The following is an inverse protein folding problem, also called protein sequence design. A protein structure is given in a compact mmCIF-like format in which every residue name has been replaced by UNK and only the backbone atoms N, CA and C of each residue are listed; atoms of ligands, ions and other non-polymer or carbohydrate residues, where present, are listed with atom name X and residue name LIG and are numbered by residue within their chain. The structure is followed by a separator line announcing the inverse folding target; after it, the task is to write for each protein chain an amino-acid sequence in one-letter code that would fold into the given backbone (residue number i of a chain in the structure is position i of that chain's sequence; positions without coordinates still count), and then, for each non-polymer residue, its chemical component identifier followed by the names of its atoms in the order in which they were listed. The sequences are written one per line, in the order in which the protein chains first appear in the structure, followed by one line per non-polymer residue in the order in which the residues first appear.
data_IF_113890754927
#
_entry.id   IF_113890754927
#
_cell.length_a   1.000
_cell.length_b   1.000
_cell.length_c   1.000
_cell.angle_alpha   90.00
_cell.angle_beta   90.00
_cell.angle_gamma   90.00
#
_symmetry.space_group_name_H-M   'P 1'
#
loop_
_entity.id
_entity.type
_entity.pdbx_description
1 polymer ?
#
# COMPACT_ATOMS: atom_id res chain seq x y z
N UNK A 1 9.68 1.04 21.89
CA UNK A 1 9.91 2.71 22.90
C UNK A 1 9.24 3.32 21.90
N UNK A 2 8.17 3.98 22.91
CA UNK A 2 6.62 4.80 21.71
C UNK A 2 7.50 5.93 20.92
N UNK A 3 6.73 6.03 19.83
CA UNK A 3 6.98 7.23 19.20
C UNK A 3 8.54 6.74 17.88
N UNK A 4 8.83 5.62 18.34
CA UNK A 4 10.23 4.87 17.26
C UNK A 4 9.72 4.06 16.47
N UNK A 5 8.39 3.69 15.66
CA UNK A 5 7.81 3.31 14.77
C UNK A 5 8.73 2.91 13.42
N UNK A 6 8.27 4.45 13.35
CA UNK A 6 9.52 4.70 11.97
C UNK A 6 10.37 4.62 11.64
N UNK A 7 11.26 4.91 12.87
CA UNK A 7 12.90 4.18 13.00
C UNK A 7 12.89 2.16 12.47
N UNK A 8 11.74 1.39 13.12
CA UNK A 8 11.36 0.58 13.05
C UNK A 8 11.18 0.04 11.38
N UNK A 9 10.41 0.62 11.11
CA UNK A 9 9.95 0.99 9.59
C UNK A 9 10.86 1.10 8.70
N UNK A 10 12.00 1.77 8.81
CA UNK A 10 12.76 2.64 8.26
C UNK A 10 14.21 1.22 8.00
N UNK A 11 14.24 0.78 9.57
CA UNK A 11 15.17 -0.49 9.40
C UNK A 11 14.44 -1.71 8.66
N UNK A 12 13.34 -2.02 8.39
CA UNK A 12 12.34 -2.89 7.57
C UNK A 12 13.16 -2.62 6.30
N UNK A 13 12.97 -1.47 5.26
CA UNK A 13 13.17 -1.08 4.64
C UNK A 13 14.55 -1.17 4.04
N UNK A 14 15.75 -0.84 5.10
CA UNK A 14 16.75 -1.05 4.78
C UNK A 14 17.29 -2.35 4.51
N UNK A 15 16.95 -3.28 5.87
CA UNK A 15 17.06 -4.76 5.20
C UNK A 15 16.23 -5.45 3.73
N UNK A 16 14.93 -4.74 3.60
CA UNK A 16 14.92 -5.40 1.78
C UNK A 16 15.64 -4.88 1.02
N UNK A 17 16.02 -3.47 1.30
CA UNK A 17 16.69 -3.03 0.01
C UNK A 17 18.79 -3.60 -0.37
N UNK A 18 19.04 -3.95 1.35
CA UNK A 18 20.37 -4.81 1.56
C UNK A 18 19.93 -5.94 0.84
N UNK A 19 19.34 -7.07 0.90
CA UNK A 19 18.78 -8.52 0.46
C UNK A 19 18.32 -8.10 -1.55
N UNK A 20 18.06 -7.26 -1.41
CA UNK A 20 17.43 -6.86 -2.90
C UNK A 20 16.15 -7.65 -3.00
N UNK A 21 14.80 -7.78 -1.96
CA UNK A 21 14.17 -8.20 -1.91
C UNK A 21 12.81 -6.96 -1.98
N UNK A 22 12.51 -6.73 -3.47
CA UNK A 22 11.99 -5.99 -3.76
C UNK A 22 11.10 -5.95 -5.07
N UNK A 23 9.87 -5.76 -5.25
CA UNK A 23 9.09 -5.72 -6.27
C UNK A 23 9.15 -4.79 -7.63
N UNK A 24 10.46 -5.20 -8.40
CA UNK A 24 10.57 -3.95 -9.26
C UNK A 24 9.26 -3.76 -9.90
N UNK A 25 8.82 -5.06 -10.50
CA UNK A 25 7.35 -4.78 -11.38
C UNK A 25 6.53 -4.11 -10.89
N UNK A 26 6.22 -4.16 -9.47
CA UNK A 26 4.95 -3.47 -8.60
C UNK A 26 5.12 -1.92 -9.10
N UNK A 27 7.08 -1.42 -8.77
CA UNK A 27 7.29 -0.21 -8.58
C UNK A 27 7.07 0.54 -9.73
N UNK A 28 7.53 0.13 -10.84
CA UNK A 28 7.87 0.19 -12.32
C UNK A 28 6.16 0.39 -12.60
N UNK A 29 4.68 -0.40 -12.63
CA UNK A 29 3.83 -0.10 -12.92
C UNK A 29 2.90 1.03 -12.32
N UNK A 30 3.00 1.02 -10.94
CA UNK A 30 1.90 1.67 -9.76
C UNK A 30 2.50 3.15 -8.91
N UNK A 31 3.55 2.89 -9.14
CA UNK A 31 4.61 3.94 -8.46
C UNK A 31 5.17 5.13 -9.70
N UNK A 32 6.04 6.12 -9.12
CA UNK A 32 6.42 6.64 -9.63
C UNK A 32 8.20 6.83 -9.76
N UNK A 33 8.32 5.69 -9.12
CA UNK A 33 9.81 5.07 -8.69
C UNK A 33 10.99 5.19 -9.90
N UNK A 34 10.51 5.22 -11.65
CA UNK A 34 11.25 5.07 -12.38
C UNK A 34 11.33 6.73 -12.92
N UNK A 35 10.72 7.60 -12.55
CA UNK A 35 10.34 8.95 -12.76
C UNK A 35 11.78 9.71 -12.58
N UNK A 36 12.11 10.69 -13.14
CA UNK A 36 13.28 11.04 -13.29
C UNK A 36 13.36 12.43 -12.46
N UNK A 37 14.06 12.80 -11.48
CA UNK A 37 14.17 13.69 -10.80
C UNK A 37 15.54 14.71 -10.69
N UNK A 38 15.16 15.59 -10.98
CA UNK A 38 16.16 16.63 -11.56
C UNK A 38 17.44 16.76 -10.35
N UNK A 39 18.79 16.27 -10.42
CA UNK A 39 20.09 16.76 -9.17
C UNK A 39 20.48 17.28 -9.56
N UNK A 40 20.13 18.35 -8.91
CA UNK A 40 21.09 20.09 -9.33
C UNK A 40 21.13 20.67 -8.01
N UNK A 41 21.68 20.25 -6.89
CA UNK A 41 21.64 21.20 -6.05
C UNK A 41 21.93 22.53 -6.05
N UNK A 42 21.40 23.41 -4.92
CA UNK A 42 21.30 24.73 -5.19
C UNK A 42 20.63 25.59 -6.19
N UNK A 43 19.44 24.76 -7.29
CA UNK A 43 18.95 24.99 -8.59
C UNK A 43 17.78 25.17 -7.50
N UNK A 44 16.65 25.49 -8.44
CA UNK A 44 15.56 25.88 -7.57
C UNK A 44 14.59 24.94 -8.56
N UNK A 45 15.23 23.66 -9.50
CA UNK A 45 14.50 22.86 -9.93
C UNK A 45 14.80 21.61 -9.25
N UNK A 46 15.82 21.47 -7.94
CA UNK A 46 16.49 20.54 -7.40
C UNK A 46 15.27 19.44 -6.90
N UNK A 47 15.40 18.21 -7.04
CA UNK A 47 14.27 17.25 -6.49
C UNK A 47 12.91 17.36 -7.16
N UNK A 48 12.88 18.45 -8.72
CA UNK A 48 11.39 18.25 -9.26
C UNK A 48 11.44 17.32 -9.98
N UNK A 49 10.18 16.71 -10.34
CA UNK A 49 9.81 15.57 -11.81
C UNK A 49 10.51 16.30 -12.72
N UNK A 50 11.63 15.65 -13.61
CA UNK A 50 12.33 16.29 -14.92
C UNK A 50 11.06 16.18 -15.65
N UNK A 51 10.85 17.13 -17.14
CA UNK A 51 9.97 17.40 -17.54
C UNK A 51 10.55 17.49 -19.00
N UNK A 52 10.38 17.14 -19.97
CA UNK A 52 10.48 17.69 -21.46
C UNK A 52 9.74 19.10 -21.86
N UNK A 53 9.94 19.59 -22.84
CA UNK A 53 9.09 21.09 -23.49
C UNK A 53 7.56 20.62 -23.87
N UNK A 54 7.09 19.95 -23.60
CA UNK A 54 5.96 19.25 -23.55
C UNK A 54 4.93 19.46 -22.53
N UNK A 55 6.10 19.43 -21.23
CA UNK A 55 5.68 19.35 -19.78
C UNK A 55 5.53 17.34 -18.90
N UNK A 56 5.70 16.40 -20.16
CA UNK A 56 5.95 15.27 -20.01
C UNK A 56 6.75 15.39 -19.11
N UNK A 57 6.56 13.84 -17.84
CA UNK A 57 7.39 13.80 -16.73
C UNK A 57 8.56 12.46 -17.66
N UNK A 58 9.62 12.64 -17.66
CA UNK A 58 10.63 11.86 -18.21
C UNK A 58 11.05 10.30 -17.30
N UNK A 59 10.89 9.47 -17.66
CA UNK A 59 11.98 8.08 -17.42
C UNK A 59 12.99 8.03 -18.69
N UNK A 60 14.28 7.36 -18.14
CA UNK A 60 15.14 6.50 -18.91
C UNK A 60 14.84 5.01 -19.23
N UNK A 61 14.97 4.70 -20.55
CA UNK A 61 14.54 3.23 -21.07
C UNK A 61 15.39 2.70 -21.52
N UNK A 62 15.82 1.15 -20.60
CA UNK A 62 16.86 0.82 -20.39
C UNK A 62 16.69 -0.26 -22.48
N UNK A 63 15.97 -0.53 -22.27
CA UNK A 63 15.67 -1.28 -23.75
C UNK A 63 15.99 -0.51 -25.13
N UNK A 64 15.63 0.76 -25.17
CA UNK A 64 16.07 2.05 -26.18
C UNK A 64 17.07 2.56 -26.04
N UNK A 65 17.59 2.71 -24.26
CA UNK A 65 18.18 3.80 -24.36
C UNK A 65 18.20 4.92 -24.35
N UNK A 66 17.00 5.69 -24.68
CA UNK A 66 16.60 6.71 -24.54
C UNK A 66 16.11 7.50 -23.16
N UNK A 67 15.56 8.60 -23.36
CA UNK A 67 14.11 9.14 -22.21
C UNK A 67 12.82 8.89 -23.42
N UNK A 68 12.19 8.72 -22.35
CA UNK A 68 10.51 7.89 -22.82
C UNK A 68 9.46 8.92 -21.72
N UNK A 69 8.69 8.94 -22.65
CA UNK A 69 7.20 9.51 -21.58
C UNK A 69 7.26 8.31 -19.98
N UNK A 70 7.23 8.91 -18.43
CA UNK A 70 7.81 8.37 -18.16
C UNK A 70 6.12 7.39 -17.42
N UNK A 71 5.10 7.69 -18.44
CA UNK A 71 3.52 7.00 -18.71
C UNK A 71 3.14 6.26 -19.30
N UNK A 72 4.75 5.89 -20.57
CA UNK A 72 4.76 4.83 -21.54
C UNK A 72 4.24 3.46 -20.82
N UNK A 73 3.25 2.68 -21.15
CA UNK A 73 2.92 1.34 -21.20
C UNK A 73 4.12 0.73 -22.06
N UNK A 74 4.48 -0.40 -21.22
CA UNK A 74 5.33 -1.41 -21.64
C UNK A 74 6.80 -0.90 -22.09
N UNK A 75 7.65 -0.01 -21.54
CA UNK A 75 8.81 0.11 -21.34
C UNK A 75 9.64 -0.47 -20.69
N UNK A 76 10.54 -0.52 -19.95
CA UNK A 76 12.06 -1.04 -19.27
C UNK A 76 12.87 -0.25 -19.02
N UNK A 77 12.05 0.73 -17.89
CA UNK A 77 12.60 2.27 -16.59
C UNK A 77 13.21 1.56 -16.44
N UNK A 78 14.63 2.75 -16.17
CA UNK A 78 15.71 2.63 -15.12
C UNK A 78 15.10 2.74 -13.46
N UNK A 79 15.35 2.37 -12.49
CA UNK A 79 15.52 2.58 -11.14
C UNK A 79 16.35 2.86 -10.55
N UNK A 80 17.73 2.86 -10.80
CA UNK A 80 18.79 3.52 -10.35
C UNK A 80 19.28 3.75 -11.70
N UNK A 81 20.96 4.45 -11.28
CA UNK A 81 21.75 5.05 -12.10
C UNK A 81 21.48 6.85 -12.31
N UNK A 82 21.99 7.78 -12.66
CA UNK A 82 22.67 8.91 -13.40
C UNK A 82 22.46 8.93 -15.20
N UNK A 83 21.58 9.99 -14.82
CA UNK A 83 21.21 10.23 -16.51
C UNK A 83 21.39 11.80 -17.03
N UNK A 84 22.52 12.19 -17.77
CA UNK A 84 22.73 13.70 -18.28
C UNK A 84 21.03 14.13 -19.08
N UNK A 85 20.08 14.82 -18.73
CA UNK A 85 19.19 15.39 -19.78
C UNK A 85 19.59 16.11 -20.61
N UNK A 86 18.82 16.32 -21.80
CA UNK A 86 19.50 17.03 -22.89
C UNK A 86 20.04 18.48 -22.95
N UNK A 87 19.42 18.93 -22.03
CA UNK A 87 19.65 20.63 -21.29
C UNK A 87 20.95 20.50 -20.29
N UNK A 88 21.13 19.16 -20.20
CA UNK A 88 23.36 18.98 -19.57
C UNK A 88 22.47 19.29 -17.73
N UNK A 89 21.33 18.92 -17.91
CA UNK A 89 21.25 18.73 -15.95
C UNK A 89 21.30 17.31 -16.07
N UNK A 90 21.94 17.08 -14.63
CA UNK A 90 21.67 15.74 -13.80
C UNK A 90 20.28 15.01 -13.36
N UNK A 91 20.07 13.65 -13.59
CA UNK A 91 18.92 13.81 -13.28
C UNK A 91 18.70 11.80 -12.77
N UNK A 92 18.19 11.59 -11.54
CA UNK A 92 18.07 10.21 -10.92
C UNK A 92 16.77 9.67 -10.83
N UNK A 93 16.70 8.20 -10.87
CA UNK A 93 15.56 7.89 -10.98
C UNK A 93 14.76 8.03 -9.31
N UNK A 94 13.60 8.37 -8.93
CA UNK A 94 12.88 8.51 -7.62
C UNK A 94 13.39 7.58 -6.90
N UNK A 95 13.35 6.33 -7.30
CA UNK A 95 13.58 4.98 -6.56
C UNK A 95 15.24 4.80 -6.28
N UNK A 96 16.30 5.50 -6.82
CA UNK A 96 17.51 5.52 -6.95
C UNK A 96 17.75 6.63 -5.61
N UNK A 97 16.94 7.58 -5.17
CA UNK A 97 17.30 8.72 -4.06
C UNK A 97 16.42 7.83 -3.24
N UNK A 98 15.68 7.17 -3.20
CA UNK A 98 14.80 6.75 -2.19
C UNK A 98 15.67 5.46 -1.34
N UNK A 99 16.44 4.65 -2.50
CA UNK A 99 17.28 3.58 -2.19
C UNK A 99 18.51 4.12 -1.22
N UNK A 100 19.13 5.44 -2.16
CA UNK A 100 20.54 5.52 -1.23
C UNK A 100 20.15 6.52 0.20
N UNK A 101 18.89 7.04 0.26
CA UNK A 101 18.35 7.20 1.64
C UNK A 101 18.53 6.30 2.57
N UNK A 102 17.87 4.72 2.22
CA UNK A 102 17.46 4.00 3.18
C UNK A 102 18.75 2.69 3.54
N UNK A 103 19.31 2.67 2.29
CA UNK A 103 20.49 1.98 2.59
C UNK A 103 21.45 2.56 3.70
N UNK A 104 21.36 4.08 3.90
CA UNK A 104 22.36 4.81 4.84
C UNK A 104 22.39 4.22 6.24
N UNK A 105 23.65 3.95 6.53
CA UNK A 105 23.87 3.09 7.99
C UNK A 105 23.50 3.35 8.99
N UNK A 106 22.78 4.52 9.28
CA UNK A 106 21.36 5.12 10.19
C UNK A 106 20.08 4.49 10.25
N UNK A 107 19.76 3.49 9.27
CA UNK A 107 18.76 2.78 9.23
C UNK A 107 19.12 1.57 9.35
N UNK A 108 20.63 0.92 9.44
CA UNK A 108 20.56 -0.28 9.63
C UNK A 108 20.05 -1.08 11.28
N UNK A 109 20.02 -2.05 11.01
CA UNK A 109 19.26 -2.67 12.51
C UNK A 109 19.76 -2.09 13.75
N UNK A 110 21.17 -2.73 13.45
CA UNK A 110 22.43 -2.20 14.51
C UNK A 110 22.18 -0.76 15.08
N UNK A 111 22.43 -0.12 14.33
CA UNK A 111 21.84 1.47 14.77
C UNK A 111 20.23 2.30 15.30
N UNK A 112 19.66 1.22 14.90
CA UNK A 112 18.29 1.35 15.34
C UNK A 112 17.74 0.61 16.70
N UNK A 113 18.13 -0.49 17.06
CA UNK A 113 18.02 -1.37 17.84
C UNK A 113 17.27 -0.93 19.27
N UNK A 114 18.66 -0.07 19.34
CA UNK A 114 18.22 0.36 21.19
C UNK A 114 17.40 1.66 21.29
N UNK A 115 17.03 2.43 19.92
CA UNK A 115 16.41 3.54 19.96
C UNK A 115 14.86 2.73 20.29
N UNK A 116 14.76 1.82 19.64
CA UNK A 116 13.49 0.99 19.25
C UNK A 116 13.44 0.33 20.69
N UNK A 117 13.98 -0.70 21.50
CA UNK A 117 14.25 -1.34 22.52
C UNK A 117 13.73 -2.71 21.79
N UNK A 118 14.50 -2.95 20.30
CA UNK A 118 14.09 -4.06 19.98
C UNK A 118 15.38 -4.63 19.26
N UNK A 119 16.06 -5.64 19.57
CA UNK A 119 17.14 -6.18 19.23
C UNK A 119 17.62 -6.31 17.67
N UNK A 120 18.33 -6.28 17.19
CA UNK A 120 18.81 -5.86 16.09
C UNK A 120 18.91 -7.35 15.03
N UNK A 121 18.79 -8.50 15.99
CA UNK A 121 18.81 -9.63 15.06
C UNK A 121 17.54 -10.41 15.10
N UNK A 122 16.76 -9.49 15.59
CA UNK A 122 14.60 -9.72 15.65
C UNK A 122 14.43 -8.10 14.44
N UNK A 123 15.09 -7.49 14.28
CA UNK A 123 14.27 -6.47 13.00
C UNK A 123 14.72 -7.31 12.00
N UNK A 124 16.07 -7.55 11.82
CA UNK A 124 16.04 -8.72 10.58
C UNK A 124 15.94 -9.74 10.41
N UNK A 125 15.57 -10.77 11.14
CA UNK A 125 14.30 -11.68 11.55
C UNK A 125 13.37 -11.49 10.79
N UNK A 126 12.79 -10.45 10.96
CA UNK A 126 11.22 -9.69 11.16
C UNK A 126 11.12 -9.42 9.42
N UNK A 127 11.95 -8.76 9.52
CA UNK A 127 12.22 -8.24 7.42
C UNK A 127 12.61 -9.69 6.72
N UNK A 128 13.17 -10.41 6.98
CA UNK A 128 13.47 -11.82 6.57
C UNK A 128 12.11 -12.53 6.28
N UNK A 129 11.40 -12.84 7.10
CA UNK A 129 10.27 -13.01 7.46
C UNK A 129 9.14 -12.86 6.45
N UNK A 130 9.18 -11.15 6.55
CA UNK A 130 8.05 -10.41 5.72
C UNK A 130 8.72 -10.87 3.88
N UNK A 131 9.60 -10.53 3.91
CA UNK A 131 10.69 -10.79 2.49
C UNK A 131 9.98 -12.77 2.27
N UNK A 132 10.25 -13.20 3.04
CA UNK A 132 10.31 -14.77 2.78
C UNK A 132 8.49 -14.98 1.70
N UNK A 133 7.39 -14.37 3.16
CA UNK A 133 6.16 -14.54 3.00
C UNK A 133 5.59 -13.52 1.61
N UNK A 134 6.57 -12.32 1.39
CA UNK A 134 5.77 -12.00 -0.09
C UNK A 134 6.76 -12.68 -1.20
N UNK A 135 7.73 -13.10 -1.22
CA UNK A 135 8.12 -13.36 -2.51
C UNK A 135 8.07 -14.69 -2.85
N UNK A 136 8.03 -15.74 -1.75
CA UNK A 136 8.32 -17.21 -1.46
C UNK A 136 6.72 -18.06 -1.35
N UNK A 137 5.96 -17.07 -0.86
CA UNK A 137 4.75 -17.77 -0.63
C UNK A 137 3.49 -16.80 -1.11
N UNK A 138 3.55 -16.60 -2.23
CA UNK A 138 2.66 -15.80 -3.30
C UNK A 138 1.29 -16.61 -3.42
N UNK A 139 0.18 -15.73 -3.03
CA UNK A 139 -1.27 -16.47 -3.20
C UNK A 139 -1.73 -16.10 -4.86
N UNK A 140 -1.69 -16.95 -5.35
CA UNK A 140 -2.33 -16.76 -6.67
C UNK A 140 -4.34 -17.01 -6.99
N UNK A 141 -4.87 -16.20 -7.59
CA UNK A 141 -6.06 -16.45 -7.75
C UNK A 141 -6.12 -16.43 -9.11
N UNK A 142 -7.24 -17.72 -9.81
CA UNK A 142 -7.46 -17.98 -11.36
C UNK A 142 -8.26 -17.24 -11.59
N UNK A 143 -8.13 -16.16 -11.58
CA UNK A 143 -9.21 -14.75 -12.08
C UNK A 143 -8.75 -13.90 -12.85
N UNK A 144 -8.84 -13.78 -14.15
CA UNK A 144 -8.77 -13.13 -15.43
C UNK A 144 -8.95 -11.41 -15.17
N UNK A 145 -8.50 -10.65 -15.35
CA UNK A 145 -8.47 -9.35 -15.05
C UNK A 145 -7.43 -8.57 -16.11
N UNK A 146 -8.44 -7.30 -15.88
CA UNK A 146 -7.57 -6.11 -17.16
C UNK A 146 -6.84 -5.02 -16.27
N UNK A 147 -5.68 -4.76 -16.12
CA UNK A 147 -5.26 -3.73 -15.23
C UNK A 147 -5.47 -2.08 -15.67
N UNK A 148 -5.37 -0.99 -15.15
CA UNK A 148 -5.49 0.17 -15.64
C UNK A 148 -4.79 0.63 -16.81
N UNK A 149 -3.80 0.48 -17.33
CA UNK A 149 -3.30 0.21 -18.16
C UNK A 149 -3.69 -0.67 -19.70
N UNK A 150 -4.88 -1.30 -19.36
CA UNK A 150 -5.54 -1.79 -20.63
C UNK A 150 -4.85 -3.83 -20.21
N UNK A 151 -3.77 -4.15 -19.77
CA UNK A 151 -3.30 -5.26 -19.89
C UNK A 151 -4.00 -6.25 -19.25
N UNK A 152 -4.14 -7.66 -20.20
CA UNK A 152 -4.75 -8.60 -19.35
C UNK A 152 -3.76 -9.33 -18.78
N UNK A 153 -4.43 -9.79 -17.62
CA UNK A 153 -3.64 -10.51 -16.94
C UNK A 153 -4.78 -11.86 -16.80
N UNK A 154 -3.94 -13.29 -16.62
CA UNK A 154 -4.84 -14.52 -16.72
C UNK A 154 -5.16 -14.70 -15.32
N UNK A 155 -4.26 -14.31 -14.38
CA UNK A 155 -4.25 -14.91 -12.81
C UNK A 155 -4.17 -13.11 -11.98
N UNK A 156 -4.54 -13.86 -10.86
CA UNK A 156 -4.00 -12.58 -9.91
C UNK A 156 -3.11 -13.00 -8.88
N UNK A 157 -1.75 -12.35 -8.92
CA UNK A 157 -0.33 -13.04 -7.82
C UNK A 157 -0.85 -12.18 -6.84
N UNK A 158 -1.00 -11.88 -5.86
CA UNK A 158 -1.18 -11.63 -4.75
C UNK A 158 0.61 -11.84 -3.46
N UNK A 159 0.99 -11.00 -2.82
CA UNK A 159 1.96 -10.63 -1.88
C UNK A 159 1.20 -10.63 -0.39
N UNK A 160 0.93 -11.55 0.24
CA UNK A 160 0.18 -11.55 1.05
C UNK A 160 0.26 -11.13 2.46
N UNK A 161 1.30 -10.06 2.29
CA UNK A 161 1.42 -9.00 3.47
C UNK A 161 0.77 -7.93 4.08
N UNK A 162 -0.05 -7.48 5.17
CA UNK A 162 -0.62 -6.65 5.01
C UNK A 162 -0.51 -6.04 6.69
N UNK A 163 -0.05 -4.31 6.97
CA UNK A 163 0.28 -3.72 7.30
C UNK A 163 -1.00 -2.54 8.13
N UNK A 164 -1.49 -2.65 9.18
CA UNK A 164 -2.24 -1.83 9.49
C UNK A 164 -1.88 -0.51 10.71
N UNK A 165 -1.68 0.47 10.33
CA UNK A 165 -1.43 1.65 11.13
C UNK A 165 -3.11 2.04 11.78
N UNK A 166 -3.13 2.25 12.63
CA UNK A 166 -4.48 3.37 13.47
C UNK A 166 -3.60 4.33 14.37
N UNK A 167 -4.62 4.71 15.01
CA UNK A 167 -4.85 5.87 16.06
C UNK A 167 -3.08 6.33 17.28
N UNK A 168 -2.99 4.84 17.08
CA UNK A 168 -1.33 5.04 18.42
C UNK A 168 -0.29 5.53 16.81
N UNK A 169 -0.11 5.44 15.51
CA UNK A 169 1.05 5.33 15.10
C UNK A 169 0.59 7.25 14.49
N UNK A 170 -0.60 7.61 14.27
CA UNK A 170 -0.78 9.22 13.57
C UNK A 170 -1.25 10.02 14.97
N UNK A 171 -1.20 9.12 16.40
CA UNK A 171 -0.98 10.71 17.14
C UNK A 171 0.10 11.26 17.73
N UNK A 172 1.19 10.64 17.25
CA UNK A 172 2.73 11.10 17.59
C UNK A 172 2.70 12.40 16.36
N UNK A 173 3.94 13.26 16.68
CA UNK A 173 4.35 14.09 15.76
C UNK A 173 4.91 13.88 14.47
N UNK A 174 5.49 12.87 14.72
CA UNK A 174 5.95 12.29 13.50
C UNK A 174 5.30 11.36 12.64
N UNK A 175 3.68 11.10 12.77
CA UNK A 175 3.17 10.39 12.52
C UNK A 175 2.79 10.42 11.33
N UNK A 176 2.98 11.27 10.60
CA UNK A 176 2.83 10.90 8.96
C UNK A 176 3.55 10.58 8.17
N UNK A 177 5.11 10.99 8.69
CA UNK A 177 6.03 10.64 8.07
C UNK A 177 6.41 9.10 8.58
N UNK A 178 5.48 8.16 9.67
CA UNK A 178 5.62 7.19 9.63
C UNK A 178 4.65 6.71 8.84
N UNK A 179 3.50 6.64 8.16
CA UNK A 179 2.67 6.12 7.98
C UNK A 179 2.70 6.19 6.83
N UNK A 180 3.58 7.43 6.65
CA UNK A 180 4.01 7.39 4.68
C UNK A 180 5.61 6.14 4.50
N UNK A 181 6.23 6.12 5.41
CA UNK A 181 7.09 4.58 5.47
C UNK A 181 6.63 3.25 5.56
N UNK A 182 5.64 3.72 6.38
CA UNK A 182 4.65 2.45 6.41
C UNK A 182 4.44 2.22 4.65
N UNK A 183 3.53 2.85 3.70
CA UNK A 183 3.43 2.62 2.80
C UNK A 183 4.93 2.70 1.78
N UNK A 184 5.12 2.95 1.52
CA UNK A 184 6.58 3.01 1.03
C UNK A 184 6.96 1.38 0.95
N UNK A 185 7.33 1.17 2.56
CA UNK A 185 7.20 -0.82 2.81
C UNK A 185 6.01 -1.48 1.76
N UNK A 186 5.11 -1.18 2.13
CA UNK A 186 3.90 -1.59 1.15
C UNK A 186 3.98 -1.49 -0.49
N UNK A 187 4.58 -0.57 -0.90
CA UNK A 187 5.24 -0.61 -2.41
C UNK A 187 6.32 -1.27 -2.15
N UNK A 188 6.86 -1.37 -1.99
CA UNK A 188 8.49 -2.07 -1.95
C UNK A 188 8.45 -3.25 -2.13
N UNK A 189 7.37 -4.27 -1.45
CA UNK A 189 7.19 -5.51 -1.40
C UNK A 189 5.83 -5.95 -2.03
N UNK A 190 5.62 -5.00 -3.03
CA UNK A 190 3.87 -4.74 -3.90
C UNK A 190 2.81 -5.38 -3.08
N UNK A 191 2.47 -5.02 -1.87
CA UNK A 191 1.41 -5.29 -1.07
C UNK A 191 0.78 -4.30 -0.69
N UNK A 192 0.30 -4.23 -2.21
CA UNK A 192 -1.03 -3.27 -2.04
C UNK A 192 -1.76 -3.55 -2.99
N UNK A 193 -3.61 -3.72 -3.00
CA UNK A 193 -4.29 -4.13 -3.56
C UNK A 193 -4.43 -4.98 -4.52
N UNK A 194 -3.59 -6.17 -3.46
CA UNK A 194 -3.56 -7.76 -4.12
C UNK A 194 -3.89 -8.61 -3.19
N UNK A 195 -3.90 -10.24 -3.48
CA UNK A 195 -4.60 -10.94 -3.08
C UNK A 195 -3.98 -11.14 -1.17
N UNK A 196 -4.58 -11.45 -0.16
CA UNK A 196 -3.91 -10.83 0.97
C UNK A 196 -3.24 -9.68 1.35
N UNK A 197 -3.21 -9.15 1.01
CA UNK A 197 -2.58 -8.02 1.07
C UNK A 197 -3.36 -6.85 1.53
N UNK A 198 -2.43 -5.69 2.21
CA UNK A 198 -3.42 -4.14 2.25
C UNK A 198 -4.08 -3.38 1.06
N UNK A 199 -5.36 -3.65 1.52
CA UNK A 199 -6.07 -2.90 0.57
C UNK A 199 -6.28 -1.54 0.47
N UNK A 200 -6.10 -1.15 -0.17
CA UNK A 200 -6.37 0.91 -0.55
C UNK A 200 -7.48 0.96 0.04
N UNK A 201 -7.79 2.56 0.98
CA UNK A 201 -9.29 2.93 1.35
C UNK A 201 -8.83 4.08 1.08
N UNK A 202 -9.29 4.49 0.05
CA UNK A 202 -9.80 6.28 -0.35
C UNK A 202 -10.18 7.08 0.89
N UNK A 203 -8.84 7.82 1.37
CA UNK A 203 -9.01 8.56 2.58
C UNK A 203 -10.38 9.57 2.03
N UNK A 204 -11.14 10.26 2.89
CA UNK A 204 -12.43 11.08 3.14
C UNK A 204 -11.71 12.34 2.42
N UNK A 205 -12.69 12.94 1.79
CA UNK A 205 -13.86 12.52 1.81
C UNK A 205 -14.21 11.39 0.36
N UNK A 206 -15.09 10.36 0.98
CA UNK A 206 -16.00 9.25 0.04
C UNK A 206 -16.63 9.98 -0.73
N UNK A 207 -16.81 9.91 -2.03
CA UNK A 207 -17.79 10.18 -2.98
C UNK A 207 -19.08 10.50 -2.58
N UNK A 208 -19.74 11.03 -2.14
CA UNK A 208 -21.37 11.43 -1.70
C UNK A 208 -21.85 11.49 -3.22
N UNK A 209 -23.58 10.65 -3.34
CA UNK A 209 -23.03 9.92 -2.73
C UNK A 209 -22.33 8.20 -2.56
N UNK A 210 -21.82 7.56 -1.46
CA UNK A 210 -20.90 6.69 -1.58
C UNK A 210 -20.76 5.46 -2.51
N UNK A 211 -19.66 5.06 -3.11
CA UNK A 211 -19.43 3.80 -3.99
C UNK A 211 -20.39 2.59 -2.93
N UNK A 212 -21.19 1.91 -4.22
CA UNK A 212 -21.98 0.86 -3.53
C UNK A 212 -21.02 0.06 -2.96
N UNK A 213 -21.57 -0.83 -2.09
CA UNK A 213 -19.97 -1.78 -1.87
C UNK A 213 -20.59 -3.04 -2.36
N UNK A 214 -19.14 -3.62 -2.71
CA UNK A 214 -19.27 -4.61 -3.26
C UNK A 214 -20.24 -6.13 -2.99
N UNK A 215 -20.85 -6.18 -3.88
CA UNK A 215 -22.61 -7.23 -3.53
C UNK A 215 -23.49 -6.73 -2.89
N UNK A 216 -23.70 -5.23 -2.72
CA UNK A 216 -24.62 -4.74 -1.95
C UNK A 216 -25.51 -4.02 -3.06
N UNK A 217 -26.73 -4.41 -3.52
CA UNK A 217 -27.44 -3.26 -4.16
C UNK A 217 -27.80 -2.23 -3.34
N UNK A 218 -27.71 -0.70 -3.68
CA UNK A 218 -28.17 0.37 -3.28
C UNK A 218 -29.88 0.19 -2.82
N UNK A 219 -30.24 0.57 -1.70
CA UNK A 219 -31.29 0.53 -1.22
C UNK A 219 -32.42 1.74 -1.93
N UNK A 220 -33.11 1.36 -3.32
CA UNK A 220 -33.95 2.11 -3.75
C UNK A 220 -33.97 2.23 -5.06
N UNK A 221 -32.87 1.46 -5.57
CA UNK A 221 -32.77 1.25 -7.14
C UNK A 221 -32.97 0.08 -7.47
N UNK A 222 -34.04 -0.55 -8.33
CA UNK A 222 -34.16 -2.19 -9.18
C UNK A 222 -32.92 -2.23 -9.61
N UNK A 223 -32.10 -3.18 -9.29
CA UNK A 223 -30.46 -3.67 -10.23
C UNK A 223 -31.10 -3.46 -11.34
N UNK A 224 -30.10 -2.75 -11.48
CA UNK A 224 -29.82 -2.90 -13.28
C UNK A 224 -28.91 -3.96 -13.49
N UNK A 225 -29.91 -4.87 -14.39
CA UNK A 225 -29.92 -5.38 -14.97
C UNK A 225 -28.16 -6.47 -15.37
N UNK A 226 -27.83 -7.18 -15.06
CA UNK A 226 -26.93 -8.42 -15.64
C UNK A 226 -26.66 -8.36 -16.96
N UNK A 227 -25.36 -7.95 -18.08
CA UNK A 227 -25.62 -7.81 -19.08
C UNK A 227 -25.15 -9.57 -19.70
N UNK A 228 -26.56 -9.53 -20.83
CA UNK A 228 -27.36 -10.10 -21.62
C UNK A 228 -26.63 -11.99 -21.45
N UNK A 229 -26.91 -12.96 -21.15
CA UNK A 229 -26.36 -14.56 -21.43
C UNK A 229 -27.12 -14.81 -22.94
N UNK A 230 -26.07 -13.70 -23.86
CA UNK A 230 -26.69 -14.95 -25.33
C UNK A 230 -26.54 -16.48 -25.02
N UNK A 231 -27.54 -16.89 -24.77
CA UNK A 231 -28.29 -18.44 -25.08
C UNK A 231 -27.52 -19.10 -26.23
N UNK A 232 -26.82 -19.98 -26.34
CA UNK A 232 -26.43 -21.08 -27.62
C UNK A 232 -27.82 -22.30 -27.26
N UNK A 233 -28.89 -22.15 -27.14
CA UNK A 233 -29.77 -23.36 -27.65
C UNK A 233 -29.11 -24.59 -28.44
N UNK A 234 -28.80 -25.78 -27.56
CA UNK A 234 -28.80 -27.03 -27.84
C UNK A 234 -30.63 -27.32 -27.63
N UNK A 235 -30.79 -28.17 -28.34
CA UNK A 235 -32.50 -29.21 -28.15
C UNK A 235 -32.52 -30.08 -27.38
N UNK A 236 -33.77 -30.29 -26.85
CA UNK A 236 -34.18 -31.04 -25.54
C UNK A 236 -33.58 -32.51 -25.61
N UNK A 237 -34.40 -33.00 -24.48
CA UNK A 237 -34.83 -34.22 -23.94
C UNK A 237 -35.58 -34.56 -22.46
N UNK A 238 -36.29 -34.58 -22.93
CA UNK A 238 -37.55 -34.63 -21.37
C UNK A 238 -37.35 -35.66 -20.41
N UNK A 239 -37.85 -35.67 -19.17
CA UNK A 239 -38.21 -36.60 -19.07
C UNK A 239 -37.18 -36.92 -17.51
N UNK A 240 -37.74 -36.68 -15.99
CA UNK A 240 -38.11 -37.63 -14.85
C UNK A 240 -38.13 -37.22 -13.59
N UNK A 241 -39.19 -36.91 -13.11
CA UNK A 241 -39.16 -36.77 -11.75
C UNK A 241 -38.54 -38.27 -10.74
N UNK A 242 -38.14 -37.79 -9.88
CA UNK A 242 -37.76 -39.33 -8.26
C UNK A 242 -37.35 -38.61 -7.32
N UNK A 243 -38.17 -38.86 -6.55
CA UNK A 243 -38.53 -38.26 -5.13
C UNK A 243 -37.45 -39.29 -3.91
N UNK A 244 -36.90 -39.08 -3.07
CA UNK A 244 -36.72 -39.24 -1.94
C UNK A 244 -35.85 -40.40 -1.84
N UNK A 245 -34.71 -40.84 -0.72
CA UNK A 245 -34.12 -41.66 0.24
C UNK A 245 -33.20 -41.11 1.10
N UNK A 246 -33.65 -40.80 2.11
CA UNK A 246 -32.67 -40.65 3.23
C UNK A 246 -32.30 -41.92 4.38
N UNK A 247 -30.60 -41.77 4.49
CA UNK A 247 -30.17 -42.52 5.90
C UNK A 247 -28.80 -41.98 6.03
N UNK A 248 -28.43 -41.05 7.17
CA UNK A 248 -27.89 -41.67 8.72
C UNK A 248 -26.62 -42.46 8.39
N UNK A 249 -25.72 -42.55 8.85
CA UNK A 249 -25.18 -41.38 10.22
C UNK A 249 -23.43 -41.97 10.59
N UNK A 250 -22.95 -41.45 11.69
CA UNK A 250 -21.92 -40.58 11.78
C UNK A 250 -20.08 -40.65 12.16
N UNK A 251 -19.35 -40.15 12.57
CA UNK A 251 -18.39 -40.19 13.19
C UNK A 251 -17.17 -39.65 12.62
N UNK A 252 -16.12 -38.71 13.32
CA UNK A 252 -15.69 -38.95 14.38
C UNK A 252 -15.45 -37.37 14.86
N UNK A 253 -15.71 -36.97 16.29
CA UNK A 253 -15.08 -35.66 16.48
C UNK A 253 -14.08 -35.21 17.64
N UNK A 254 -13.30 -34.87 17.80
CA UNK A 254 -12.87 -34.13 19.39
C UNK A 254 -11.31 -33.31 18.54
N UNK A 255 -10.93 -32.19 19.28
CA UNK A 255 -11.95 -31.76 20.74
C UNK A 255 -12.23 -30.06 20.08
N UNK A 256 -12.72 -29.33 21.23
CA UNK A 256 -13.39 -27.80 21.17
C UNK A 256 -12.49 -26.95 21.84
N UNK A 257 -13.34 -25.57 21.56
CA UNK A 257 -12.20 -25.02 21.72
C UNK A 257 -12.56 -24.23 23.24
N UNK A 258 -11.87 -24.12 24.59
CA UNK A 258 -12.12 -22.97 25.12
C UNK A 258 -12.66 -21.59 25.35
N UNK A 259 -13.68 -21.28 26.05
CA UNK A 259 -14.15 -19.98 26.11
C UNK A 259 -13.98 -19.46 27.27
N UNK A 260 -13.39 -18.26 27.03
CA UNK A 260 -13.28 -17.29 27.88
C UNK A 260 -14.32 -16.36 27.38
N UNK A 261 -15.71 -15.68 27.53
CA UNK A 261 -16.16 -14.89 27.93
C UNK A 261 -15.87 -13.47 28.44
N UNK A 262 -15.70 -12.04 27.82
CA UNK A 262 -16.00 -11.15 28.26
C UNK A 262 -16.70 -10.28 28.10
N UNK A 263 -17.23 -9.42 28.81
CA UNK A 263 -18.45 -8.34 28.42
C UNK A 263 -18.90 -7.67 27.63
N UNK A 264 -19.70 -7.37 27.38
CA UNK A 264 -20.11 -6.35 25.97
C UNK A 264 -20.12 -4.97 26.59
N UNK A 265 -19.34 -4.28 26.12
CA UNK A 265 -18.87 -2.49 26.42
C UNK A 265 -20.24 -1.90 25.77
N UNK A 266 -21.30 -1.73 26.19
CA UNK A 266 -22.79 -1.14 25.91
C UNK A 266 -23.46 -0.38 27.13
N UNK A 267 -22.35 0.42 27.01
CA UNK A 267 -23.34 0.95 28.61
C UNK A 267 -24.03 2.48 27.79
N UNK A 268 -25.35 1.77 27.85
CA UNK A 268 -26.56 2.70 27.79
C UNK A 268 -26.86 3.87 29.29
N UNK A 269 -26.55 5.19 28.86
CA UNK A 269 -27.00 5.85 30.13
C UNK A 269 -27.70 7.07 29.48
N UNK A 270 -28.99 6.88 30.28
CA UNK A 270 -29.95 7.95 30.25
C UNK A 270 -29.54 8.68 31.41
N UNK A 271 -30.07 10.40 31.46
CA UNK A 271 -30.40 11.51 32.16
C UNK A 271 -29.31 11.72 33.00
N UNK A 272 -29.38 13.22 33.00
CA UNK A 272 -28.53 14.05 33.84
C UNK A 272 -28.64 15.53 33.77
N UNK A 273 -29.31 16.22 33.26
CA UNK A 273 -29.15 17.95 32.56
C UNK A 273 -28.36 18.62 33.49
N UNK A 274 -27.91 19.01 33.13
CA UNK A 274 -27.08 21.02 33.76
C UNK A 274 -26.44 21.64 32.26
N UNK A 275 -26.44 22.85 32.68
CA UNK A 275 -26.18 23.54 31.51
C UNK A 275 -25.53 24.94 31.35
N UNK A 276 -25.01 25.57 30.11
CA UNK A 276 -24.09 26.57 29.97
C UNK A 276 -22.69 26.82 29.93
N UNK A 277 -21.94 27.17 29.00
CA UNK A 277 -22.66 27.68 27.52
C UNK A 277 -21.04 27.79 26.53
N UNK A 278 -22.10 28.03 25.08
CA UNK A 278 -20.89 28.12 24.36
C UNK A 278 -20.27 29.53 24.30
N UNK A 279 -19.05 29.65 24.06
CA UNK A 279 -18.21 30.49 23.97
C UNK A 279 -17.35 30.62 22.14
N UNK A 280 -17.59 31.95 21.78
CA UNK A 280 -17.33 31.41 20.39
C UNK A 280 -15.91 32.49 20.64
N UNK A 281 -14.81 31.79 19.24
CA UNK A 281 -14.41 32.54 18.40
C UNK A 281 -12.57 32.26 18.15
N UNK A 282 -12.70 32.56 16.21
CA UNK A 282 -11.34 32.35 15.78
C UNK A 282 -10.08 32.99 16.45
N UNK A 283 -9.07 32.55 15.86
CA UNK A 283 -7.78 33.09 15.87
C UNK A 283 -7.24 31.99 16.04
N UNK A 284 -5.97 31.80 14.36
CA UNK A 284 -5.00 30.84 14.68
C UNK A 284 -3.83 32.50 14.09
N UNK A 285 -2.60 32.29 14.75
CA UNK A 285 -1.07 32.94 13.85
C UNK A 285 -0.89 31.81 13.51
N UNK A 286 0.08 31.69 12.13
CA UNK A 286 0.51 31.25 11.20
C UNK A 286 2.22 32.14 11.75
N UNK A 287 3.17 31.64 12.03
CA UNK A 287 4.86 31.86 11.90
C UNK A 287 5.32 30.82 11.06
N UNK A 288 5.99 30.95 10.38
CA UNK A 288 6.77 30.55 9.47
C UNK A 288 7.85 30.92 10.06
N UNK A 289 8.97 30.14 10.46
CA UNK A 289 10.64 29.80 10.63
C UNK A 289 10.80 28.41 10.11
N UNK A 290 11.71 28.76 9.41
CA UNK A 290 13.08 27.18 9.11
C UNK A 290 13.36 26.66 9.77
N UNK A 291 13.76 25.28 9.41
CA UNK A 291 14.59 24.20 9.90
C UNK A 291 14.38 23.31 10.94
N UNK A 292 12.93 21.94 10.77
CA UNK A 292 13.53 21.15 11.72
C UNK A 292 14.39 20.61 12.31
N UNK A 293 14.88 20.89 13.43
CA UNK A 293 15.90 19.95 14.09
C UNK A 293 15.14 18.95 14.84
N UNK A 294 15.75 17.71 14.87
CA UNK A 294 15.01 16.63 15.30
C UNK A 294 15.71 16.88 17.22
N UNK A 295 14.02 16.74 17.78
CA UNK A 295 14.18 16.77 19.42
C UNK A 295 14.50 15.55 19.96
N UNK A 296 15.18 14.99 20.84
CA UNK A 296 15.22 13.64 21.82
C UNK A 296 13.85 14.15 22.79
N UNK A 297 13.01 13.52 22.51
CA UNK A 297 12.25 12.84 24.11
C UNK A 297 11.52 11.99 24.02
#
# INVERSE_FOLDING_TARGET
TPGTDGLLVFALIHCLLEAGRIDTEFLVRYTNAHHLVTDAPGAAEHGLIARDAAGRELCFDRASGTFLDAQTVGTDPALIGEFALPDGRRARPAFALLAERYCGPQYAPEAVASRCGIDAATIRRIAAEIAEVAFNQAVVIDQPWTDTAGRRHATMTGRPVAMHAMRGVSAHSNGFHTCRAIHVLQMLLGAIDTPGSWRYKSPYPKPIPGASRPGVPYPGRPARCAPARLSARTAGSAGRRGRRAAAARPGVFLGGPHRHSRPDAHGDRTSGHTSRPRGNRHVVPVHVEHGVEFGDE
#
